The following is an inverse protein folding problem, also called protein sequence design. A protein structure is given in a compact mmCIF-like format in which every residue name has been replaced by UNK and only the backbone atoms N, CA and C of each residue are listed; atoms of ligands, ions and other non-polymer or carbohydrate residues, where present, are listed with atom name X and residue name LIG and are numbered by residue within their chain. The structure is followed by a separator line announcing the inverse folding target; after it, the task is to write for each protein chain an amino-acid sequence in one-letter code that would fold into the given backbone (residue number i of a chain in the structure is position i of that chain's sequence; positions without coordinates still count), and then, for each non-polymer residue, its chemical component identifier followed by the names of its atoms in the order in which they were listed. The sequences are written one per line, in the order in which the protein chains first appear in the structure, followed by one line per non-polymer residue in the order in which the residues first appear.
data_IF_189214961877
#
_entry.id   IF_189214961877
#
_cell.length_a   1.000
_cell.length_b   1.000
_cell.length_c   1.000
_cell.angle_alpha   90.00
_cell.angle_beta   90.00
_cell.angle_gamma   90.00
#
_symmetry.space_group_name_H-M   'P 1'
#
loop_
_entity.id
_entity.type
_entity.pdbx_description
1 polymer ?
#
# COMPACT_ATOMS: atom_id res chain seq x y z
N UNK A 1 -36.87 -1.52 101.18
CA UNK A 1 -35.90 -0.47 101.50
C UNK A 1 -35.34 -0.05 100.05
N UNK A 2 -35.59 0.91 98.99
CA UNK A 2 -35.53 2.08 99.25
C UNK A 2 -34.38 2.67 98.67
N UNK A 3 -33.41 2.95 97.48
CA UNK A 3 -33.25 4.20 96.77
C UNK A 3 -33.26 4.41 95.72
N UNK A 4 -33.69 5.10 95.01
CA UNK A 4 -33.66 5.48 93.58
C UNK A 4 -32.38 6.70 93.39
N UNK A 5 -31.44 6.47 92.47
CA UNK A 5 -31.15 7.18 91.88
C UNK A 5 -30.76 7.68 90.20
N UNK A 6 -31.32 9.07 89.93
CA UNK A 6 -31.53 9.61 88.95
C UNK A 6 -30.55 9.57 87.97
N UNK A 7 -31.33 9.84 86.77
CA UNK A 7 -29.94 9.82 85.46
C UNK A 7 -30.19 11.22 84.87
N UNK A 8 -28.95 11.79 84.39
CA UNK A 8 -28.73 13.24 84.53
C UNK A 8 -28.11 13.00 82.83
N UNK A 9 -29.50 13.15 81.83
CA UNK A 9 -28.73 13.34 80.52
C UNK A 9 -27.35 13.93 80.04
N UNK A 10 -26.28 12.93 78.93
CA UNK A 10 -25.85 13.82 78.30
C UNK A 10 -26.33 13.45 76.88
N UNK A 11 -27.02 14.24 75.84
CA UNK A 11 -26.76 14.54 74.68
C UNK A 11 -27.20 15.87 74.54
N UNK A 12 -26.71 16.50 73.90
CA UNK A 12 -26.02 16.36 72.34
C UNK A 12 -24.40 17.37 71.66
N UNK A 13 -23.79 15.64 71.34
CA UNK A 13 -22.36 16.40 71.04
C UNK A 13 -21.85 14.92 69.88
N UNK A 14 -23.06 14.33 69.61
CA UNK A 14 -22.47 13.48 68.53
C UNK A 14 -23.13 13.00 67.16
N UNK A 15 -24.08 14.03 67.03
CA UNK A 15 -25.00 14.32 65.49
C UNK A 15 -24.40 15.35 64.90
N UNK A 16 -24.03 16.52 65.36
CA UNK A 16 -22.76 17.33 64.82
C UNK A 16 -21.85 16.90 64.03
N UNK A 17 -21.14 15.52 64.68
CA UNK A 17 -20.05 15.25 63.83
C UNK A 17 -19.92 14.39 62.79
N UNK A 18 -21.47 13.57 62.78
CA UNK A 18 -21.79 12.61 61.97
C UNK A 18 -22.27 13.18 60.39
N UNK A 19 -22.80 14.17 60.86
CA UNK A 19 -23.06 15.72 59.57
C UNK A 19 -22.12 15.97 58.62
N UNK A 20 -21.01 16.23 59.58
CA UNK A 20 -19.71 16.64 58.79
C UNK A 20 -19.22 15.50 58.08
N UNK A 21 -18.74 14.45 58.51
CA UNK A 21 -18.05 13.24 57.78
C UNK A 21 -19.05 12.94 56.19
N UNK A 22 -20.32 12.89 56.22
CA UNK A 22 -21.10 12.76 55.33
C UNK A 22 -21.33 13.53 54.29
N UNK A 23 -21.07 15.09 54.51
CA UNK A 23 -20.46 16.37 53.24
C UNK A 23 -19.09 16.00 52.93
N UNK A 24 -18.44 15.70 53.37
CA UNK A 24 -17.42 15.40 52.78
C UNK A 24 -16.49 14.14 52.13
N UNK A 25 -17.34 12.93 52.51
CA UNK A 25 -17.55 11.92 51.68
C UNK A 25 -18.14 11.66 50.46
N UNK A 26 -19.06 12.72 50.32
CA UNK A 26 -19.85 12.75 49.17
C UNK A 26 -19.52 14.02 48.10
N UNK A 27 -18.43 14.92 48.50
CA UNK A 27 -17.73 15.63 47.43
C UNK A 27 -16.80 14.97 47.08
N UNK A 28 -16.17 13.85 48.02
CA UNK A 28 -14.99 12.65 47.45
C UNK A 28 -15.23 11.67 45.85
N UNK A 29 -16.39 11.42 46.32
CA UNK A 29 -16.87 10.33 45.30
C UNK A 29 -17.84 11.10 43.58
N UNK A 30 -18.04 12.54 44.15
CA UNK A 30 -18.19 13.56 42.93
C UNK A 30 -17.25 13.79 41.87
N UNK A 31 -15.91 14.15 42.31
CA UNK A 31 -14.66 14.68 42.20
C UNK A 31 -13.49 13.30 41.16
N UNK A 32 -14.68 11.67 41.72
CA UNK A 32 -13.87 10.43 41.53
C UNK A 32 -14.16 10.30 40.33
N UNK A 33 -15.71 10.66 39.36
CA UNK A 33 -16.67 10.26 38.78
C UNK A 33 -16.08 11.27 37.34
N UNK A 34 -15.11 12.08 37.38
CA UNK A 34 -14.66 13.09 36.09
C UNK A 34 -13.30 12.62 35.53
N UNK A 35 -12.97 11.57 35.97
CA UNK A 35 -11.54 11.07 35.18
C UNK A 35 -11.60 9.48 34.16
N UNK A 36 -12.98 8.99 33.94
CA UNK A 36 -12.74 8.15 32.92
C UNK A 36 -13.11 8.69 31.48
N UNK A 37 -11.65 9.60 31.45
CA UNK A 37 -11.41 9.96 29.80
C UNK A 37 -12.21 8.53 29.16
N UNK A 38 -13.51 8.27 28.57
CA UNK A 38 -13.76 6.78 27.58
C UNK A 38 -12.95 6.94 26.52
N UNK A 39 -11.32 6.09 26.83
CA UNK A 39 -10.60 6.02 25.76
C UNK A 39 -11.61 5.23 24.62
N UNK A 40 -11.62 5.77 23.88
CA UNK A 40 -12.40 5.11 22.93
C UNK A 40 -11.34 4.20 22.31
N UNK A 41 -12.32 2.97 22.47
CA UNK A 41 -11.13 1.58 21.89
C UNK A 41 -10.73 2.19 20.21
N UNK A 42 -9.68 1.55 20.00
CA UNK A 42 -8.93 1.59 18.99
C UNK A 42 -9.72 1.16 17.79
N UNK A 43 -10.06 1.51 16.75
CA UNK A 43 -10.75 1.13 15.78
C UNK A 43 -10.06 0.55 14.71
N UNK A 44 -10.52 -0.42 14.50
CA UNK A 44 -9.59 -1.70 13.58
C UNK A 44 -9.86 -1.74 11.90
N UNK A 45 -8.50 -1.40 11.29
CA UNK A 45 -8.34 -1.64 9.90
C UNK A 45 -8.36 -2.86 9.34
N UNK A 46 -9.01 -4.17 8.92
CA UNK A 46 -8.32 -5.47 8.57
C UNK A 46 -7.95 -5.23 7.10
N UNK A 47 -6.30 -5.56 7.06
CA UNK A 47 -5.65 -5.16 5.86
C UNK A 47 -5.33 -6.33 5.10
N UNK A 48 -5.32 -6.85 4.07
CA UNK A 48 -4.86 -8.10 3.51
C UNK A 48 -3.78 -7.55 2.55
N UNK A 49 -2.55 -7.99 2.59
CA UNK A 49 -1.58 -7.94 2.05
C UNK A 49 -0.65 -9.54 1.98
N UNK A 50 0.04 -9.31 0.68
CA UNK A 50 1.12 -10.40 0.25
C UNK A 50 2.27 -10.25 0.80
N UNK A 51 2.45 -11.64 1.78
CA UNK A 51 3.68 -12.22 2.58
C UNK A 51 4.89 -11.76 1.60
N UNK A 52 4.74 -11.65 0.63
CA UNK A 52 6.15 -11.07 0.25
C UNK A 52 6.59 -9.73 -0.47
N UNK A 53 4.98 -8.99 -0.09
CA UNK A 53 4.89 -7.64 -0.76
C UNK A 53 5.75 -6.45 0.32
N UNK A 54 6.47 -5.33 -0.47
CA UNK A 54 6.92 -4.52 0.11
C UNK A 54 6.36 -3.67 0.70
N UNK A 55 5.12 -3.75 0.81
CA UNK A 55 3.81 -3.02 2.26
C UNK A 55 4.50 -3.52 4.01
N UNK A 56 5.19 -5.02 3.66
CA UNK A 56 6.06 -5.48 4.99
C UNK A 56 6.38 -4.15 5.61
N UNK A 57 7.55 -3.85 5.36
CA UNK A 57 8.65 -2.62 5.27
C UNK A 57 7.70 -1.48 5.93
N UNK A 58 6.39 -0.90 5.25
CA UNK A 58 5.78 0.43 5.71
C UNK A 58 5.10 0.00 7.17
N UNK A 59 4.44 -1.43 7.43
CA UNK A 59 3.92 -1.76 8.32
C UNK A 59 4.59 -2.19 9.55
N UNK A 60 5.98 -2.40 9.21
CA UNK A 60 6.85 -2.45 10.16
C UNK A 60 7.51 -1.36 10.80
N UNK A 61 7.70 -0.49 10.10
CA UNK A 61 7.76 1.04 10.59
C UNK A 61 6.53 1.67 11.35
N UNK A 62 5.56 1.32 10.71
CA UNK A 62 4.00 1.89 11.70
C UNK A 62 4.02 1.19 12.80
N UNK A 63 4.29 0.37 13.20
CA UNK A 63 4.22 -0.84 14.90
C UNK A 63 5.73 0.03 15.63
N UNK A 64 7.03 0.23 14.97
CA UNK A 64 8.08 0.41 15.22
C UNK A 64 7.96 1.28 15.88
N UNK A 65 7.19 2.89 15.38
CA UNK A 65 6.87 4.09 15.65
C UNK A 65 5.64 4.09 16.49
N UNK A 66 4.77 3.11 16.68
CA UNK A 66 3.59 3.01 16.75
C UNK A 66 2.46 4.33 16.23
N UNK A 67 2.77 4.42 15.02
CA UNK A 67 2.10 5.45 14.26
C UNK A 67 0.47 5.00 14.53
N UNK A 68 -0.07 3.73 14.43
CA UNK A 68 -1.22 2.86 14.28
C UNK A 68 -2.02 3.49 15.53
N UNK A 69 -1.18 3.45 16.80
CA UNK A 69 -1.68 3.78 18.37
C UNK A 69 -1.71 5.31 18.07
N UNK A 70 -0.92 6.29 17.88
CA UNK A 70 -1.03 7.46 17.81
C UNK A 70 -2.64 8.05 17.08
N UNK A 71 -2.39 7.00 15.80
CA UNK A 71 -3.92 7.62 15.31
C UNK A 71 -4.98 7.01 15.65
N UNK A 72 -4.80 6.43 17.34
CA UNK A 72 -6.32 4.96 17.72
C UNK A 72 -6.46 4.37 16.83
N UNK A 73 -5.59 3.50 16.15
CA UNK A 73 -6.10 2.70 15.16
C UNK A 73 -5.20 1.46 15.19
N UNK A 74 -5.81 -0.03 15.61
CA UNK A 74 -5.49 -1.39 15.41
C UNK A 74 -5.20 -1.81 13.28
N UNK A 75 -4.20 -1.55 13.18
CA UNK A 75 -4.36 -2.71 12.01
C UNK A 75 -4.01 -3.61 11.87
N UNK A 76 -5.21 -4.31 11.67
CA UNK A 76 -5.05 -5.77 11.77
C UNK A 76 -5.01 -6.94 10.37
N UNK A 77 -3.50 -7.28 9.98
CA UNK A 77 -2.85 -7.53 8.95
C UNK A 77 -3.16 -9.16 8.46
N UNK A 78 -3.31 -9.59 7.73
CA UNK A 78 -3.78 -10.69 7.26
C UNK A 78 -2.91 -11.15 5.98
N UNK A 79 -1.92 -12.04 5.89
CA UNK A 79 -0.96 -12.34 5.02
C UNK A 79 -1.47 -13.69 3.79
N UNK A 80 -1.50 -13.31 2.66
CA UNK A 80 -2.28 -13.67 1.61
C UNK A 80 -1.15 -14.11 0.47
N UNK A 81 -1.01 -15.40 -0.12
CA UNK A 81 -0.26 -16.24 -0.91
C UNK A 81 -0.34 -15.16 -2.86
N UNK A 82 -1.09 -14.71 -2.64
CA UNK A 82 -1.81 -13.68 -3.69
C UNK A 82 -2.36 -12.86 -4.09
N UNK A 83 -2.29 -11.80 -4.86
CA UNK A 83 -3.36 -10.44 -5.49
C UNK A 83 -4.68 -10.71 -5.38
N UNK A 84 -4.78 -12.14 -5.96
CA UNK A 84 -6.32 -12.70 -6.40
C UNK A 84 -6.78 -13.15 -4.91
N UNK A 85 -6.21 -13.93 -3.81
CA UNK A 85 -6.85 -14.14 -2.74
C UNK A 85 -7.18 -12.78 -2.12
N UNK A 86 -6.17 -11.79 -2.21
CA UNK A 86 -6.86 -10.33 -1.54
C UNK A 86 -8.15 -9.83 -2.24
N UNK A 87 -8.04 -9.90 -3.60
CA UNK A 87 -9.34 -9.23 -3.93
C UNK A 87 -10.63 -10.54 -3.50
N UNK A 88 -10.23 -11.40 -3.65
CA UNK A 88 -11.53 -12.17 -2.57
C UNK A 88 -11.67 -11.84 -1.34
N UNK A 89 -11.17 -11.80 -0.37
CA UNK A 89 -11.06 -11.10 0.93
C UNK A 89 -11.74 -9.85 0.94
N UNK A 90 -11.29 -9.47 0.33
CA UNK A 90 -11.83 -7.59 0.21
C UNK A 90 -13.33 -7.76 -0.50
N UNK A 91 -13.57 -8.73 -1.65
CA UNK A 91 -15.25 -8.84 -2.12
C UNK A 91 -15.49 -9.69 -0.74
N UNK A 92 -15.46 -10.42 -0.04
CA UNK A 92 -16.06 -11.67 0.82
C UNK A 92 -16.19 -10.78 2.03
N UNK A 93 -15.77 -9.40 2.33
CA UNK A 93 -15.82 -8.85 3.84
C UNK A 93 -14.88 -9.12 4.83
N UNK A 94 -13.64 -10.07 4.51
CA UNK A 94 -12.56 -10.46 5.31
C UNK A 94 -11.79 -9.49 5.49
N UNK A 95 -11.11 -8.70 4.31
CA UNK A 95 -10.46 -7.33 4.35
C UNK A 95 -11.64 -6.38 4.20
N UNK A 96 -10.85 -5.37 4.58
CA UNK A 96 -11.54 -3.57 4.26
C UNK A 96 -10.52 -2.68 3.34
N UNK A 97 -9.43 -3.28 3.37
CA UNK A 97 -8.26 -2.62 2.42
C UNK A 97 -7.36 -3.80 1.93
N UNK A 98 -6.89 -3.62 0.89
CA UNK A 98 -6.01 -4.41 -0.05
C UNK A 98 -5.12 -3.59 -0.89
N UNK A 99 -3.99 -3.97 -1.22
CA UNK A 99 -3.05 -3.73 -2.01
C UNK A 99 -3.46 -4.57 -4.03
N UNK A 100 -4.34 -3.53 -4.50
CA UNK A 100 -4.06 -3.81 -5.99
C UNK A 100 -3.72 -2.23 -6.81
N UNK A 101 -4.27 -2.82 -8.79
CA UNK A 101 -4.20 -1.82 -9.40
C UNK A 101 -5.34 -0.83 -9.75
N UNK A 102 -5.40 0.49 -10.00
CA UNK A 102 -6.66 1.12 -10.43
C UNK A 102 -7.51 0.70 -11.63
N UNK A 103 -6.78 -0.30 -12.61
CA UNK A 103 -7.23 -1.00 -13.65
C UNK A 103 -8.24 -2.16 -13.08
N UNK A 104 -7.70 -2.81 -12.36
CA UNK A 104 -8.54 -3.49 -11.85
C UNK A 104 -9.76 -2.86 -10.85
N UNK A 105 -9.57 -1.80 -10.05
CA UNK A 105 -11.30 -1.26 -9.90
C UNK A 105 -11.66 -0.92 -10.88
N UNK A 106 -11.46 -0.08 -11.82
CA UNK A 106 -12.21 0.81 -12.81
C UNK A 106 -12.47 -0.65 -13.43
N UNK A 107 -12.19 -1.61 -13.87
CA UNK A 107 -12.70 -3.36 -14.49
C UNK A 107 -13.96 -3.39 -13.46
N UNK A 108 -13.96 -3.70 -12.12
CA UNK A 108 -14.92 -3.91 -11.65
C UNK A 108 -16.26 -2.85 -11.11
N UNK A 109 -15.55 -1.46 -11.36
CA UNK A 109 -16.80 -0.10 -11.61
C UNK A 109 -17.38 -0.64 -12.49
N UNK A 110 -16.81 -0.87 -13.81
CA UNK A 110 -17.82 -1.40 -14.63
C UNK A 110 -19.04 -2.31 -14.80
N UNK A 111 -18.98 -3.17 -14.01
CA UNK A 111 -19.42 -3.94 -13.29
C UNK A 111 -20.64 -3.97 -12.47
N UNK A 112 -20.22 -2.48 -11.90
CA UNK A 112 -21.44 -2.45 -10.52
C UNK A 112 -20.86 -2.18 -9.27
N UNK A 113 -19.70 -2.57 -8.87
CA UNK A 113 -19.35 -2.82 -7.34
C UNK A 113 -18.86 -0.90 -7.35
N UNK A 114 -18.46 -1.00 -5.80
CA UNK A 114 -18.18 0.49 -5.68
C UNK A 114 -16.97 0.45 -4.99
N UNK A 115 -15.99 -0.16 -5.99
CA UNK A 115 -14.53 0.24 -5.04
C UNK A 115 -13.70 0.88 -5.42
N UNK A 116 -12.59 1.84 -4.68
CA UNK A 116 -12.08 3.29 -4.76
C UNK A 116 -10.35 2.74 -4.96
N UNK A 117 -9.88 3.57 -5.39
CA UNK A 117 -7.89 3.53 -5.24
C UNK A 117 -7.84 4.45 -4.59
N UNK A 118 -6.86 4.32 -4.03
CA UNK A 118 -5.79 5.59 -3.53
C UNK A 118 -4.20 5.16 -3.25
N UNK A 119 -3.68 6.10 -4.00
CA UNK A 119 -1.90 5.80 -4.67
C UNK A 119 -1.51 5.18 -3.47
N UNK A 120 -0.76 4.13 -3.35
CA UNK A 120 0.23 3.29 -2.67
C UNK A 120 2.00 3.61 -3.46
N UNK A 121 2.17 3.28 -4.82
CA UNK A 121 3.65 3.51 -5.14
C UNK A 121 2.75 3.68 -6.65
N UNK A 122 4.15 4.35 -7.05
CA UNK A 122 4.72 4.35 -8.50
C UNK A 122 5.76 3.70 -8.98
N UNK A 123 6.43 2.84 -8.25
CA UNK A 123 7.75 2.25 -8.41
C UNK A 123 6.88 1.02 -9.64
N UNK A 124 7.37 0.88 -10.88
CA UNK A 124 7.28 -0.20 -11.60
C UNK A 124 8.16 -1.22 -11.67
N UNK A 125 8.62 -1.85 -12.83
CA UNK A 125 9.59 -2.43 -13.12
C UNK A 125 10.74 -1.85 -14.18
N UNK A 126 11.96 -2.90 -14.94
CA UNK A 126 12.44 -2.39 -15.74
C UNK A 126 12.89 -3.78 -16.77
N UNK A 127 13.32 -3.23 -17.71
CA UNK A 127 13.95 -4.53 -18.53
C UNK A 127 15.40 -4.47 -17.76
N UNK A 128 15.85 -5.80 -17.11
CA UNK A 128 17.08 -5.73 -17.02
C UNK A 128 18.27 -6.62 -18.05
N UNK A 129 19.33 -6.92 -17.60
CA UNK A 129 20.69 -6.69 -19.06
C UNK A 129 21.41 -7.03 -17.31
N UNK A 130 22.42 -8.36 -18.13
CA UNK A 130 23.95 -8.15 -17.67
C UNK A 130 24.39 -6.81 -18.14
N UNK A 131 25.60 -6.35 -17.10
CA UNK A 131 26.21 -5.19 -17.00
C UNK A 131 27.07 -5.47 -18.51
N UNK A 132 27.40 -6.85 -18.58
CA UNK A 132 28.24 -7.13 -19.86
C UNK A 132 27.56 -7.33 -21.08
N UNK A 133 25.75 -6.96 -20.91
CA UNK A 133 25.42 -7.19 -22.16
C UNK A 133 25.41 -6.47 -22.95
N UNK A 134 25.78 -6.62 -24.54
CA UNK A 134 25.79 -5.66 -25.69
C UNK A 134 24.48 -4.99 -26.07
N UNK A 135 23.66 -5.50 -25.25
CA UNK A 135 21.56 -4.76 -24.93
C UNK A 135 21.57 -3.20 -24.79
N UNK A 136 21.72 -2.18 -25.30
CA UNK A 136 21.76 -0.88 -25.23
C UNK A 136 20.34 -0.61 -25.04
N UNK A 137 19.69 -0.41 -25.92
CA UNK A 137 18.56 -0.25 -26.56
C UNK A 137 17.10 -1.64 -26.70
N UNK A 138 16.07 -1.56 -26.70
CA UNK A 138 14.75 -2.35 -26.66
C UNK A 138 15.10 -3.34 -28.05
N UNK A 139 15.56 -2.41 -29.35
CA UNK A 139 15.52 -2.55 -30.51
C UNK A 139 16.22 -3.91 -30.70
N UNK A 140 17.48 -4.07 -29.89
CA UNK A 140 18.66 -5.10 -29.60
C UNK A 140 17.97 -6.29 -29.08
N UNK A 141 16.55 -6.47 -28.43
CA UNK A 141 15.81 -7.85 -28.10
C UNK A 141 15.30 -8.31 -29.18
N UNK A 142 15.33 -8.45 -30.41
CA UNK A 142 15.14 -8.81 -31.54
C UNK A 142 15.90 -10.22 -31.44
N UNK A 143 15.33 -10.95 -31.60
CA UNK A 143 15.56 -12.28 -31.74
C UNK A 143 16.07 -13.25 -30.46
N UNK A 144 16.05 -11.97 -29.01
CA UNK A 144 16.98 -12.45 -27.87
C UNK A 144 15.31 -13.12 -27.28
N UNK A 145 15.96 -13.64 -26.09
CA UNK A 145 15.04 -14.54 -25.37
C UNK A 145 14.80 -13.67 -23.68
N UNK A 146 13.72 -13.02 -24.13
CA UNK A 146 12.87 -12.10 -22.98
C UNK A 146 12.20 -12.69 -21.97
N UNK A 147 12.38 -12.88 -21.11
CA UNK A 147 11.66 -12.57 -19.37
C UNK A 147 10.53 -12.11 -19.13
N UNK A 148 9.40 -12.20 -18.93
CA UNK A 148 8.85 -11.55 -18.81
C UNK A 148 7.75 -12.02 -17.27
N UNK A 149 7.80 -10.92 -15.95
CA UNK A 149 7.09 -11.24 -15.23
C UNK A 149 5.94 -11.25 -15.25
N UNK A 150 5.13 -12.04 -14.49
CA UNK A 150 3.38 -11.99 -14.20
C UNK A 150 2.75 -12.48 -15.50
N UNK A 151 3.24 -12.27 -16.39
CA UNK A 151 2.13 -12.73 -17.86
C UNK A 151 2.29 -11.98 -18.68
N UNK A 152 1.34 -12.43 -20.01
CA UNK A 152 0.76 -12.05 -20.94
C UNK A 152 0.43 -10.86 -21.07
N UNK A 153 -0.60 -10.33 -19.82
CA UNK A 153 -1.41 -9.61 -19.23
C UNK A 153 -0.92 -8.67 -18.72
N UNK A 154 0.95 -8.82 -17.80
CA UNK A 154 1.14 -7.94 -16.92
C UNK A 154 1.03 -6.38 -17.43
N UNK A 155 0.71 -5.49 -16.56
CA UNK A 155 0.85 -3.96 -17.28
C UNK A 155 1.99 -3.36 -17.62
N UNK A 156 2.96 -3.70 -16.98
CA UNK A 156 4.36 -3.27 -17.47
C UNK A 156 4.74 -3.70 -18.77
N UNK A 157 4.60 -4.99 -18.90
CA UNK A 157 4.51 -5.89 -19.99
C UNK A 157 3.78 -4.85 -21.21
N UNK A 158 2.69 -4.75 -21.20
CA UNK A 158 1.91 -3.84 -22.20
C UNK A 158 1.69 -2.40 -21.99
N UNK A 159 2.20 -2.14 -21.13
CA UNK A 159 2.59 -0.99 -21.17
C UNK A 159 4.31 -0.59 -22.11
N UNK A 160 5.19 -1.27 -21.69
CA UNK A 160 6.54 -1.56 -23.27
C UNK A 160 5.71 -1.85 -24.50
N UNK A 161 4.79 -2.56 -24.70
CA UNK A 161 4.59 -2.61 -26.01
C UNK A 161 3.99 -1.84 -26.59
N UNK A 162 3.14 -1.06 -25.78
CA UNK A 162 2.38 -0.02 -26.46
C UNK A 162 3.38 1.12 -26.97
N UNK A 163 4.29 1.80 -25.78
CA UNK A 163 5.55 2.34 -25.94
C UNK A 163 6.81 1.46 -27.20
N UNK A 164 6.66 0.35 -27.73
CA UNK A 164 7.73 0.37 -28.67
C UNK A 164 6.79 0.37 -30.08
N UNK A 165 5.40 0.30 -29.98
CA UNK A 165 4.48 0.07 -31.45
C UNK A 165 4.39 1.59 -31.67
N UNK A 166 5.14 2.80 -30.73
CA UNK A 166 4.65 3.79 -31.80
C UNK A 166 6.66 4.07 -32.25
N UNK A 167 7.45 2.59 -32.49
CA UNK A 167 8.60 3.08 -32.48
C UNK A 167 8.37 2.25 -33.82
N UNK A 168 7.32 1.41 -34.37
CA UNK A 168 7.37 0.28 -35.25
C UNK A 168 8.21 -0.75 -34.70
N UNK A 169 7.96 -1.22 -33.42
CA UNK A 169 8.93 -2.65 -32.81
C UNK A 169 7.78 -3.25 -32.13
N UNK A 170 7.68 -4.31 -32.44
CA UNK A 170 6.51 -5.90 -31.98
C UNK A 170 7.51 -6.18 -31.27
N UNK A 171 7.66 -5.87 -29.91
CA UNK A 171 8.43 -6.92 -28.87
C UNK A 171 8.05 -8.14 -29.07
N UNK A 172 6.62 -8.35 -29.10
CA UNK A 172 6.10 -10.27 -29.09
C UNK A 172 6.20 -10.78 -30.00
N UNK A 173 6.36 -10.28 -31.37
CA UNK A 173 6.73 -11.19 -32.26
C UNK A 173 8.57 -10.69 -32.99
N UNK A 174 9.38 -10.03 -32.21
CA UNK A 174 10.60 -9.82 -32.64
C UNK A 174 11.39 -10.35 -31.59
N UNK A 175 11.25 -10.65 -30.33
CA UNK A 175 11.74 -11.30 -29.42
C UNK A 175 10.98 -12.59 -29.09
N UNK A 176 12.09 -13.27 -28.27
CA UNK A 176 11.17 -14.92 -27.82
C UNK A 176 11.21 -14.57 -26.02
N UNK A 177 9.83 -14.58 -26.47
CA UNK A 177 9.12 -14.03 -24.84
C UNK A 177 8.90 -15.07 -24.03
N UNK A 178 8.92 -15.06 -22.58
CA UNK A 178 9.19 -16.43 -21.70
C UNK A 178 8.14 -15.82 -20.54
N UNK A 179 7.30 -16.38 -20.01
CA UNK A 179 6.28 -15.76 -19.14
C UNK A 179 6.44 -16.30 -17.95
N UNK A 180 6.37 -15.94 -16.88
CA UNK A 180 6.79 -17.09 -15.64
C UNK A 180 6.44 -16.18 -14.32
N UNK A 181 6.88 -17.14 -12.79
CA UNK A 181 7.12 -16.06 -12.15
C UNK A 181 8.09 -15.27 -11.49
N UNK A 182 8.33 -14.16 -11.10
CA UNK A 182 9.28 -13.21 -10.93
C UNK A 182 10.64 -13.41 -11.13
N UNK A 183 10.79 -14.01 -9.81
CA UNK A 183 11.97 -14.74 -8.92
C UNK A 183 12.75 -15.61 -9.81
N UNK A 184 11.66 -16.78 -10.57
CA UNK A 184 12.12 -17.42 -10.87
C UNK A 184 12.62 -17.42 -12.34
N UNK A 185 12.40 -16.41 -13.15
CA UNK A 185 12.80 -15.74 -14.30
C UNK A 185 14.46 -14.58 -13.81
N UNK A 186 14.22 -14.00 -12.52
CA UNK A 186 15.15 -13.39 -12.67
C UNK A 186 16.28 -14.58 -12.54
N UNK A 187 16.34 -15.53 -11.51
CA UNK A 187 17.44 -16.58 -11.51
C UNK A 187 17.74 -17.44 -12.83
N UNK A 188 16.62 -17.57 -13.37
CA UNK A 188 17.19 -17.62 -15.22
C UNK A 188 17.48 -17.02 -15.68
N UNK A 189 17.79 -15.82 -15.77
CA UNK A 189 18.27 -14.97 -16.77
C UNK A 189 19.93 -14.37 -15.81
N UNK A 190 20.14 -14.66 -14.38
CA UNK A 190 21.22 -14.72 -13.40
C UNK A 190 22.25 -15.77 -14.01
N UNK A 191 21.42 -16.76 -14.62
CA UNK A 191 22.12 -18.20 -14.73
C UNK A 191 22.34 -17.86 -16.55
N UNK A 192 22.15 -17.08 -17.63
CA UNK A 192 22.22 -17.09 -18.55
C UNK A 192 21.20 -17.83 -19.66
N UNK A 193 20.37 -17.87 -18.74
CA UNK A 193 19.41 -18.53 -20.01
C UNK A 193 18.42 -17.55 -21.06
N UNK A 194 18.57 -16.54 -19.98
CA UNK A 194 17.51 -15.16 -20.62
C UNK A 194 18.17 -14.30 -20.66
N UNK A 195 18.60 -13.84 -22.11
CA UNK A 195 19.55 -12.62 -22.21
C UNK A 195 19.04 -11.37 -21.82
N UNK A 196 17.33 -10.87 -21.62
CA UNK A 196 17.41 -9.86 -20.30
C UNK A 196 15.71 -10.45 -19.88
N UNK A 197 15.48 -9.50 -18.32
CA UNK A 197 14.15 -9.58 -18.09
C UNK A 197 13.50 -8.27 -17.92
N UNK A 198 12.14 -8.29 -18.06
CA UNK A 198 11.29 -6.87 -17.62
C UNK A 198 10.79 -7.99 -16.31
N UNK A 199 11.00 -7.23 -15.47
CA UNK A 199 11.06 -7.79 -13.62
C UNK A 199 10.19 -6.36 -12.79
N UNK A 200 9.78 -6.91 -11.66
CA UNK A 200 9.19 -6.09 -11.10
C UNK A 200 10.32 -4.92 -10.07
N UNK A 201 9.82 -3.51 -9.66
CA UNK A 201 11.06 -3.45 -9.29
C UNK A 201 11.96 -3.50 -8.47
N UNK A 202 11.48 -4.22 -7.24
CA UNK A 202 12.46 -4.80 -5.84
C UNK A 202 12.96 -6.17 -6.46
N UNK A 203 12.48 -6.47 -7.39
CA UNK A 203 13.50 -8.05 -8.37
C UNK A 203 14.77 -7.20 -9.19
N UNK A 204 14.33 -6.01 -9.67
CA UNK A 204 14.96 -5.20 -10.43
C UNK A 204 16.61 -4.59 -9.54
N UNK A 205 15.86 -4.56 -8.41
CA UNK A 205 16.84 -3.99 -7.20
C UNK A 205 17.52 -5.06 -7.40
N UNK A 206 17.34 -5.92 -7.09
CA UNK A 206 17.84 -7.35 -6.44
C UNK A 206 19.01 -7.84 -7.65
N UNK A 207 18.32 -7.53 -8.76
CA UNK A 207 19.34 -7.79 -10.21
C UNK A 207 20.33 -6.53 -10.15
N UNK A 208 20.05 -5.23 -9.60
CA UNK A 208 21.02 -4.75 -9.91
C UNK A 208 22.28 -5.20 -8.83
N UNK A 209 22.18 -5.22 -7.58
CA UNK A 209 23.04 -5.78 -6.57
C UNK A 209 23.71 -7.22 -7.15
N UNK A 210 23.39 -7.58 -8.26
CA UNK A 210 24.11 -8.72 -8.77
C UNK A 210 24.79 -8.56 -10.11
N UNK A 211 24.88 -7.47 -10.65
CA UNK A 211 25.78 -6.65 -11.48
C UNK A 211 24.99 -6.52 -12.72
N UNK A 212 23.32 -6.56 -12.61
CA UNK A 212 22.26 -5.88 -13.58
C UNK A 212 22.60 -5.01 -13.96
N UNK A 213 21.92 -4.24 -14.99
CA UNK A 213 22.13 -2.91 -15.10
C UNK A 213 20.16 -2.96 -15.76
N UNK A 214 19.85 -1.71 -15.44
CA UNK A 214 18.58 -1.48 -15.85
C UNK A 214 18.92 -0.93 -17.78
N UNK A 215 17.80 -1.42 -18.58
CA UNK A 215 18.67 -1.00 -19.74
C UNK A 215 17.03 0.32 -20.21
N UNK A 216 16.19 0.00 -19.49
CA UNK A 216 14.93 0.45 -19.55
C UNK A 216 13.57 1.04 -18.58
N UNK A 217 13.80 1.71 -17.57
CA UNK A 217 12.54 1.99 -16.54
C UNK A 217 11.19 2.13 -17.29
N UNK A 218 10.34 0.92 -16.66
CA UNK A 218 9.10 1.14 -17.38
C UNK A 218 8.48 2.84 -16.99
N UNK A 219 8.87 3.07 -16.13
CA UNK A 219 8.25 4.75 -15.85
C UNK A 219 8.92 5.96 -17.08
N UNK A 220 9.76 5.30 -17.42
CA UNK A 220 10.37 6.12 -18.77
C UNK A 220 9.71 6.22 -19.85
N UNK A 221 8.98 5.09 -20.40
CA UNK A 221 8.24 4.97 -21.26
C UNK A 221 6.69 5.85 -21.29
N UNK A 222 6.44 5.93 -19.90
CA UNK A 222 5.15 6.56 -19.66
C UNK A 222 4.82 8.00 -20.10
N UNK A 223 5.59 9.24 -20.58
CA UNK A 223 5.66 10.25 -21.01
C UNK A 223 5.06 10.10 -22.63
N UNK A 224 6.38 9.15 -23.31
CA UNK A 224 5.69 8.59 -24.63
C UNK A 224 4.28 8.10 -25.19
N UNK A 225 3.83 7.44 -24.03
CA UNK A 225 2.43 7.09 -24.14
C UNK A 225 1.43 8.42 -23.56
N UNK A 226 1.79 9.69 -23.17
CA UNK A 226 1.63 10.97 -22.73
C UNK A 226 0.83 10.92 -21.38
N UNK A 227 1.35 10.17 -20.48
CA UNK A 227 1.22 10.36 -19.38
C UNK A 227 2.02 11.75 -18.72
N UNK A 228 2.18 12.24 -17.72
CA UNK A 228 2.76 13.40 -17.26
C UNK A 228 3.45 13.13 -16.13
N UNK A 229 3.84 12.35 -15.73
CA UNK A 229 4.70 11.81 -14.96
C UNK A 229 4.80 10.77 -14.25
N UNK A 230 5.33 9.69 -13.21
CA UNK A 230 5.03 8.66 -12.87
C UNK A 230 4.06 8.24 -12.22
N UNK A 231 3.02 7.68 -13.34
CA UNK A 231 1.77 7.54 -12.53
C UNK A 231 1.93 6.12 -11.80
N UNK A 232 0.87 6.63 -10.52
CA UNK A 232 0.82 4.79 -9.26
C UNK A 232 0.17 3.95 -9.72
N UNK A 233 0.13 2.77 -9.83
CA UNK A 233 -0.53 1.67 -10.59
C UNK A 233 -0.48 1.04 -9.80
N UNK A 234 0.18 0.88 -8.23
CA UNK A 234 -0.62 0.62 -7.05
C UNK A 234 -1.12 1.27 -6.10
N UNK A 235 -2.29 0.92 -5.95
CA UNK A 235 -2.73 1.56 -4.34
C UNK A 235 -4.02 0.87 -3.55
N UNK A 236 -3.97 1.64 -2.60
CA UNK A 236 -4.69 0.94 -1.55
C UNK A 236 -6.42 0.92 -2.21
N UNK A 237 -6.68 -0.05 -1.65
CA UNK A 237 -8.70 -0.38 -2.75
C UNK A 237 -9.45 -0.71 -1.25
N UNK A 238 -10.14 -0.34 -1.57
CA UNK A 238 -11.00 -0.72 -0.56
C UNK A 238 -12.71 0.21 -1.19
N UNK A 239 -13.95 -0.16 -0.31
CA UNK A 239 -15.54 -0.38 -0.63
C UNK A 239 -15.40 1.20 -0.31
N UNK A 240 -16.08 2.02 -1.29
CA UNK A 240 -16.59 3.42 -0.88
C UNK A 240 -17.62 3.50 -0.34
N UNK A 241 -18.56 2.63 -0.17
CA UNK A 241 -19.76 2.67 0.99
C UNK A 241 -19.20 2.47 2.51
N UNK A 242 -18.63 1.36 2.46
CA UNK A 242 -17.23 1.20 3.70
C UNK A 242 -16.50 2.59 3.78
N UNK A 243 -16.24 3.31 3.17
CA UNK A 243 -15.42 4.53 3.35
C UNK A 243 -15.81 5.61 3.77
N UNK A 244 -17.23 5.69 3.87
CA UNK A 244 -18.16 6.83 3.43
C UNK A 244 -18.78 6.50 5.07
N UNK A 245 -19.09 5.13 5.57
CA UNK A 245 -19.31 4.76 6.58
C UNK A 245 -17.68 5.41 7.83
N UNK A 246 -16.63 4.98 7.52
CA UNK A 246 -15.24 4.79 8.60
C UNK A 246 -14.47 6.19 8.05
N UNK A 247 -15.16 6.83 7.17
CA UNK A 247 -14.60 8.41 6.65
C UNK A 247 -13.40 8.54 7.69
N UNK A 248 -13.47 8.41 8.99
CA UNK A 248 -12.54 8.92 9.90
C UNK A 248 -11.05 8.35 9.55
N UNK A 249 -11.56 6.73 10.21
CA UNK A 249 -10.74 5.58 9.89
C UNK A 249 -9.87 5.63 8.66
N UNK A 250 -10.53 5.69 7.02
CA UNK A 250 -9.71 5.57 6.03
C UNK A 250 -8.99 6.75 5.92
N UNK A 251 -9.18 8.27 6.59
CA UNK A 251 -8.27 9.19 6.78
C UNK A 251 -7.31 9.21 7.92
N UNK A 252 -7.31 8.66 8.63
CA UNK A 252 -6.12 8.37 9.68
C UNK A 252 -4.79 7.04 9.23
N UNK A 253 -5.90 6.30 8.28
CA UNK A 253 -4.93 4.99 8.24
C UNK A 253 -4.10 5.55 6.85
N UNK A 254 -4.52 6.74 6.10
CA UNK A 254 -3.98 6.79 4.99
C UNK A 254 -2.94 8.02 5.57
N UNK A 255 -3.24 8.57 6.52
CA UNK A 255 -2.30 9.34 7.42
C UNK A 255 -0.80 8.41 7.67
N UNK A 256 -1.37 7.25 8.79
CA UNK A 256 -0.23 6.69 9.08
C UNK A 256 0.55 6.19 7.58
N UNK A 257 0.08 5.35 6.97
CA UNK A 257 0.90 5.27 5.56
C UNK A 257 2.01 6.13 5.29
N UNK A 258 0.74 7.65 4.65
CA UNK A 258 1.86 8.44 4.46
C UNK A 258 3.38 8.41 5.43
N UNK A 259 2.76 8.95 6.96
CA UNK A 259 3.97 8.79 7.65
C UNK A 259 5.01 8.16 7.74
N UNK A 260 4.09 6.64 7.63
CA UNK A 260 5.40 5.83 7.27
C UNK A 260 7.03 5.88 5.90
N UNK A 261 5.88 6.25 4.83
CA UNK A 261 6.79 6.86 3.64
C UNK A 261 7.25 7.76 3.77
N UNK A 262 7.57 8.87 4.37
CA UNK A 262 7.97 9.90 4.67
C UNK A 262 9.42 9.89 5.59
N UNK A 263 9.19 8.51 6.52
CA UNK A 263 10.18 8.27 7.80
C UNK A 263 11.11 7.54 6.84
N UNK A 264 10.56 6.42 5.97
CA UNK A 264 11.04 5.60 4.58
C UNK A 264 12.27 6.46 3.48
N UNK A 265 11.43 7.81 3.54
CA UNK A 265 11.19 9.04 2.29
C UNK A 265 13.12 9.78 3.00
N UNK A 266 13.24 9.61 4.45
CA UNK A 266 14.23 10.24 4.88
C UNK A 266 15.36 10.07 5.82
N UNK A 267 14.72 8.99 6.25
CA UNK A 267 15.95 8.28 7.42
C UNK A 267 16.55 6.84 6.78
N UNK A 268 18.09 7.33 6.67
CA UNK A 268 18.69 5.99 6.27
C UNK A 268 18.56 4.96 7.29
N UNK A 269 18.99 5.47 8.92
CA UNK A 269 19.05 5.06 9.69
C UNK A 269 18.07 3.87 10.06
N UNK A 270 16.51 3.96 9.35
CA UNK A 270 15.52 3.30 9.54
C UNK A 270 15.47 1.76 8.63
N UNK A 271 16.28 2.24 7.01
CA UNK A 271 16.66 1.29 6.35
C UNK A 271 17.46 0.51 7.43
N UNK A 272 18.24 0.68 7.93
CA UNK A 272 19.55 -0.32 8.46
C UNK A 272 18.91 -0.90 9.65
N UNK A 273 17.40 -0.27 10.42
CA UNK A 273 16.77 -1.27 11.69
C UNK A 273 16.17 -2.15 10.43
N UNK A 274 15.01 -2.07 9.23
CA UNK A 274 14.48 -2.70 8.87
C UNK A 274 15.35 -3.38 7.56
N UNK A 275 16.50 -4.00 8.08
CA UNK A 275 17.52 -4.71 6.75
C UNK A 275 16.95 -5.81 6.56
N UNK A 276 16.92 -6.48 7.87
CA UNK A 276 16.96 -7.92 7.25
C UNK A 276 15.55 -8.63 6.86
N UNK A 277 14.76 -7.36 6.87
CA UNK A 277 13.22 -7.66 6.28
C UNK A 277 13.58 -7.26 4.79
N UNK A 278 14.16 -6.47 3.99
CA UNK A 278 14.10 -5.94 3.10
C UNK A 278 15.12 -7.23 2.06
N UNK A 279 16.23 -7.02 2.51
CA UNK A 279 17.31 -7.88 2.45
C UNK A 279 18.51 -8.84 2.83
N UNK A 280 18.52 -10.13 2.46
CA UNK A 280 19.68 -10.94 3.57
C UNK A 280 21.19 -10.06 3.12
N UNK A 281 21.53 -9.63 1.53
CA UNK A 281 22.38 -8.94 1.08
C UNK A 281 22.44 -7.45 1.21
N UNK A 282 23.85 -7.35 2.41
CA UNK A 282 23.72 -5.68 3.14
C UNK A 282 24.06 -5.01 1.82
N UNK A 283 24.66 -5.47 1.00
CA UNK A 283 25.00 -4.55 -0.34
C UNK A 283 24.12 -3.99 -1.16
N UNK A 284 23.00 -4.54 -0.87
CA UNK A 284 21.55 -4.54 -1.87
C UNK A 284 20.54 -3.59 -1.16
N UNK A 285 21.26 -3.03 0.03
CA UNK A 285 20.03 -2.42 1.19
C UNK A 285 20.18 -0.93 0.35
N UNK A 286 21.30 -0.58 0.10
CA UNK A 286 21.16 1.08 -0.30
C UNK A 286 20.36 0.93 -1.77
N UNK A 287 20.74 -0.15 -2.83
CA UNK A 287 19.90 0.13 -4.17
C UNK A 287 17.85 -0.36 -3.89
N UNK A 288 17.58 -1.06 -2.87
CA UNK A 288 16.39 -0.86 -2.49
C UNK A 288 15.86 0.11 -1.80
N UNK A 289 16.48 0.82 -0.97
CA UNK A 289 16.00 2.06 -0.09
C UNK A 289 16.01 3.29 -1.72
N UNK A 290 17.26 3.75 -2.37
CA UNK A 290 17.07 4.63 -3.46
C UNK A 290 15.88 4.14 -4.38
N UNK A 291 15.50 2.78 -4.84
CA UNK A 291 14.30 2.53 -6.10
C UNK A 291 13.05 2.57 -5.34
N UNK A 292 12.65 2.09 -3.88
CA UNK A 292 11.67 2.65 -3.05
C UNK A 292 11.13 4.02 -2.86
N UNK A 293 12.46 4.51 -2.46
CA UNK A 293 12.35 6.44 -2.46
C UNK A 293 11.86 6.53 -3.97
N UNK A 294 11.98 6.60 -4.92
CA UNK A 294 11.77 6.60 -6.49
C UNK A 294 10.19 6.36 -6.49
N UNK A 295 9.45 5.61 -5.96
CA UNK A 295 8.34 5.04 -6.31
C UNK A 295 7.51 5.33 -5.10
N UNK A 296 7.96 6.40 -4.31
CA UNK A 296 6.77 6.83 -3.43
C UNK A 296 6.05 8.07 -4.54
N UNK A 297 4.22 7.70 -4.44
CA UNK A 297 3.96 8.77 -4.79
C UNK A 297 3.66 10.20 -3.97
N UNK A 298 4.06 11.21 -4.91
CA UNK A 298 4.27 12.53 -4.49
C UNK A 298 2.89 13.57 -5.35
N UNK A 299 2.21 12.73 -5.90
CA UNK A 299 1.52 13.41 -7.35
C UNK A 299 -0.07 14.37 -6.70
N UNK A 300 -0.83 15.22 -7.09
CA UNK A 300 -1.89 15.11 -6.59
C UNK A 300 -2.72 14.19 -7.43
N UNK A 301 -3.75 14.01 -6.57
CA UNK A 301 -4.80 13.12 -7.25
C UNK A 301 -5.65 13.08 -8.57
N UNK A 302 -6.01 14.29 -8.72
CA UNK A 302 -6.22 14.75 -10.16
C UNK A 302 -5.10 14.00 -11.31
N UNK A 303 -4.01 14.68 -11.21
CA UNK A 303 -2.54 14.60 -11.88
C UNK A 303 -2.39 12.77 -12.13
N UNK A 304 -2.77 11.89 -11.16
CA UNK A 304 -2.73 10.86 -10.86
C UNK A 304 -3.64 9.71 -12.03
N UNK A 305 -5.17 10.35 -11.91
CA UNK A 305 -6.15 10.09 -12.40
C UNK A 305 -6.30 10.54 -13.74
N UNK A 306 -5.52 11.53 -14.31
CA UNK A 306 -5.40 12.15 -15.63
C UNK A 306 -4.53 10.96 -16.42
N UNK A 307 -3.44 11.20 -15.61
CA UNK A 307 -2.83 10.03 -16.40
C UNK A 307 -3.35 8.34 -16.54
N UNK A 308 -3.47 7.81 -15.39
CA UNK A 308 -4.60 6.67 -15.36
C UNK A 308 -5.67 7.28 -16.78
N UNK A 309 -6.44 8.05 -16.88
CA UNK A 309 -7.58 7.65 -18.19
C UNK A 309 -6.31 7.42 -19.42
N UNK A 310 -5.50 8.39 -19.89
CA UNK A 310 -4.61 8.16 -21.06
C UNK A 310 -4.01 6.64 -20.96
N UNK A 311 -3.30 6.53 -19.84
CA UNK A 311 -2.87 4.73 -19.89
C UNK A 311 -3.66 3.87 -19.90
N UNK A 312 -4.68 3.70 -19.34
CA UNK A 312 -6.08 2.71 -19.55
C UNK A 312 -6.52 2.52 -21.03
N UNK A 313 -6.31 3.96 -22.63
CA UNK A 313 -6.30 3.57 -23.60
C UNK A 313 -5.05 2.84 -24.12
N UNK A 314 -4.07 2.96 -23.48
CA UNK A 314 -3.39 1.98 -24.05
C UNK A 314 -3.28 0.32 -23.50
N UNK A 315 -3.66 -0.25 -22.33
CA UNK A 315 -3.55 -0.71 -21.81
C UNK A 315 -4.96 -1.81 -22.16
N UNK A 316 -6.39 -1.04 -22.33
CA UNK A 316 -7.63 -1.85 -23.47
C UNK A 316 -6.59 -2.34 -24.23
N UNK A 317 -6.32 -1.44 -24.96
CA UNK A 317 -5.53 -1.65 -26.41
C UNK A 317 -4.61 -2.99 -26.55
N UNK A 318 -3.64 -2.81 -25.73
CA UNK A 318 -2.76 -4.12 -25.30
C UNK A 318 -3.36 -5.26 -24.94
N UNK A 319 -4.23 -5.07 -23.91
CA UNK A 319 -4.41 -6.50 -22.92
C UNK A 319 -5.55 -6.64 -23.40
N UNK A 320 -6.88 -6.09 -23.64
CA UNK A 320 -8.14 -6.22 -24.64
C UNK A 320 -8.94 -6.51 -23.67
N UNK A 321 -10.50 -7.49 -23.83
CA UNK A 321 -11.50 -7.51 -22.74
C UNK A 321 -11.26 -8.36 -21.39
N UNK A 322 -9.92 -9.25 -21.82
CA UNK A 322 -9.12 -10.23 -20.43
C UNK A 322 -8.56 -9.32 -19.25
N UNK A 323 -8.44 -7.68 -19.90
CA UNK A 323 -8.03 -6.55 -18.96
C UNK A 323 -8.67 -5.79 -18.34
N UNK A 324 -9.75 -5.62 -18.88
CA UNK A 324 -10.07 -4.23 -19.18
C UNK A 324 -11.71 -4.67 -18.59
N UNK A 325 -12.41 -5.89 -19.13
CA UNK A 325 -13.75 -6.30 -19.13
C UNK A 325 -14.49 -5.60 -20.28
N UNK A 326 -15.88 -5.07 -20.01
CA UNK A 326 -16.22 -4.40 -21.15
C UNK A 326 -16.24 -2.86 -21.12
N UNK A 327 -15.66 -2.40 -19.70
CA UNK A 327 -15.07 -0.87 -19.88
C UNK A 327 -14.22 -0.28 -20.86
N UNK A 328 -15.16 1.00 -21.37
CA UNK A 328 -14.27 1.59 -22.66
C UNK A 328 -13.35 2.85 -22.39
N UNK A 329 -13.13 2.97 -21.02
CA UNK A 329 -12.52 4.29 -20.28
C UNK A 329 -12.29 3.92 -18.64
N UNK A 330 -11.66 5.04 -18.30
CA UNK A 330 -11.31 4.54 -16.55
C UNK A 330 -13.38 4.61 -16.21
N UNK A 331 -13.25 4.23 -15.23
CA UNK A 331 -14.24 4.33 -15.06
C UNK A 331 -14.38 5.55 -13.54
N UNK A 332 -15.68 6.47 -14.15
CA UNK A 332 -15.67 7.90 -12.80
C UNK A 332 -15.92 7.16 -11.29
N UNK A 333 -14.88 8.15 -10.58
CA UNK A 333 -15.23 7.75 -9.23
C UNK A 333 -14.08 6.36 -9.01
N UNK A 334 -13.34 5.89 -9.92
CA UNK A 334 -11.98 4.97 -9.62
C UNK A 334 -10.93 5.68 -8.70
N UNK A 335 -10.60 6.53 -8.63
CA UNK A 335 -9.49 7.14 -7.77
C UNK A 335 -10.66 7.77 -6.54
N UNK A 336 -9.77 7.31 -5.52
CA UNK A 336 -10.48 7.96 -4.50
C UNK A 336 -10.60 8.97 -3.89
N UNK A 337 -11.18 10.17 -3.49
CA UNK A 337 -11.20 11.52 -2.67
C UNK A 337 -11.96 11.50 -1.42
N UNK A 338 -10.49 12.05 -0.41
CA UNK A 338 -11.27 12.38 1.07
C UNK A 338 -12.87 13.33 0.89
N UNK A 339 -13.56 13.38 1.68
CA UNK A 339 -14.49 14.29 1.21
C UNK A 339 -14.05 15.35 2.34
N UNK A 340 -13.85 16.73 1.46
CA UNK A 340 -13.57 17.76 2.76
C UNK A 340 -14.74 17.99 3.66
N UNK A 341 -14.30 17.93 4.92
CA UNK A 341 -15.08 18.42 5.92
C UNK A 341 -15.15 17.37 7.11
N UNK A 342 -14.10 16.49 7.38
CA UNK A 342 -14.43 15.18 8.21
C UNK A 342 -13.29 15.46 9.43
#
# INVERSE_FOLDING_TARGET
MSRRCQSRRCRPMMEAMTARLLVFCSCWCLAAAGLFADSAAAETVRLAVQKTGTLAWELDVVRAHGLDRQANLQIAVTELASPEAGKIALRGGSADIIVSDWLWVSRERSLGAKLVFSPYSSALGAVMAPATSALETLADLRGKKLAVAGGAIDKSWLILQGAMQQDGIDLKRQANVVYGAPMLLAEKTLQGEMDATLNYWNICAWLEAKGFRRVLGIEDVLPKLGATGRAAMLGYVFDESWAAKHAGVVSRFLDVTRKAKEILATSDAEWLRIARLVTADASALAIYRDRYREGIPRRPIDAEEADARTLFRVLATQGGASLVGNATALEPGTFFRPRSGS
#
